data_IF_859052959624
#
_entry.id   IF_859052959624
#
_cell.length_a   1.000
_cell.length_b   1.000
_cell.length_c   1.000
_cell.angle_alpha   90.00
_cell.angle_beta   90.00
_cell.angle_gamma   90.00
#
_symmetry.space_group_name_H-M   'P 1'
#
loop_
_entity.id
_entity.type
_entity.pdbx_description
1 polymer ?
#
# COMPACT_ATOMS: atom_id res chain seq x y z
N UNK A 1 -8.29 23.04 0.97
CA UNK A 1 -8.24 22.61 2.40
C UNK A 1 -8.88 23.84 3.52
N UNK A 2 -10.12 23.42 3.26
CA UNK A 2 -11.21 24.42 4.62
C UNK A 2 -10.37 24.38 5.99
N UNK A 3 -9.51 25.50 6.26
CA UNK A 3 -9.80 24.92 8.40
C UNK A 3 -11.00 25.39 8.69
N UNK A 4 -11.23 24.78 9.65
CA UNK A 4 -12.59 24.79 10.16
C UNK A 4 -12.05 25.06 11.22
N UNK A 5 -12.46 26.87 12.05
CA UNK A 5 -11.79 27.15 12.87
C UNK A 5 -12.31 26.60 13.99
N UNK A 6 -12.31 25.69 15.42
CA UNK A 6 -12.65 25.86 16.71
C UNK A 6 -12.52 27.29 17.88
N UNK A 7 -13.18 27.70 17.08
CA UNK A 7 -13.33 29.29 18.15
C UNK A 7 -14.47 29.53 18.58
N UNK A 8 -15.45 28.64 19.63
CA UNK A 8 -16.62 29.27 20.58
C UNK A 8 -16.40 28.20 21.34
N UNK A 9 -17.22 28.46 22.53
CA UNK A 9 -17.79 27.67 23.59
C UNK A 9 -16.19 28.14 25.14
N UNK A 10 -15.72 29.16 25.38
CA UNK A 10 -15.34 29.66 26.83
C UNK A 10 -16.51 30.64 27.03
N UNK A 11 -16.79 31.11 25.99
CA UNK A 11 -17.49 32.75 26.62
C UNK A 11 -18.84 32.16 27.52
N UNK A 12 -19.11 31.48 28.07
CA UNK A 12 -20.52 30.97 29.05
C UNK A 12 -19.78 31.25 30.81
N UNK A 13 -18.71 31.55 30.48
CA UNK A 13 -18.24 31.54 32.15
C UNK A 13 -18.06 32.47 32.91
N UNK A 14 -18.13 34.01 31.69
CA UNK A 14 -18.45 35.20 32.80
C UNK A 14 -19.37 35.94 32.80
N UNK A 15 -20.40 35.69 33.43
CA UNK A 15 -21.72 36.47 33.97
C UNK A 15 -22.35 36.25 35.19
N UNK A 16 -21.43 36.32 36.44
CA UNK A 16 -21.99 36.22 37.59
C UNK A 16 -21.19 37.00 38.71
N UNK A 17 -21.09 38.33 38.02
CA UNK A 17 -19.93 39.42 39.60
C UNK A 17 -21.50 39.18 40.63
N UNK A 18 -21.20 39.52 41.77
CA UNK A 18 -22.36 39.64 43.00
C UNK A 18 -23.02 41.19 43.35
N UNK A 19 -23.83 41.64 43.01
CA UNK A 19 -24.09 42.99 43.28
C UNK A 19 -25.13 43.01 43.45
N UNK A 20 -26.12 43.49 44.56
CA UNK A 20 -27.24 44.03 44.68
C UNK A 20 -28.48 43.34 45.37
N UNK A 21 -28.32 43.69 47.09
CA UNK A 21 -29.75 43.49 47.89
C UNK A 21 -31.28 43.95 46.99
N UNK A 22 -31.81 43.33 46.82
CA UNK A 22 -33.58 44.16 46.71
C UNK A 22 -34.29 42.91 46.67
N UNK A 23 -35.30 43.10 47.64
CA UNK A 23 -36.29 42.03 47.75
C UNK A 23 -37.42 41.77 47.12
N UNK A 24 -37.77 40.62 46.52
CA UNK A 24 -39.02 39.63 46.13
C UNK A 24 -39.98 40.33 45.16
N UNK A 25 -41.52 40.03 44.52
CA UNK A 25 -41.71 38.23 44.52
C UNK A 25 -42.19 37.67 43.28
N UNK A 26 -42.07 36.47 43.26
CA UNK A 26 -42.95 35.62 42.49
C UNK A 26 -42.18 35.38 41.40
N UNK A 27 -41.89 34.13 40.42
CA UNK A 27 -42.12 33.12 39.72
C UNK A 27 -40.89 32.67 39.07
N UNK A 28 -40.83 31.47 38.91
CA UNK A 28 -39.99 30.03 38.90
C UNK A 28 -38.73 30.23 39.91
N UNK A 29 -38.74 28.86 40.34
CA UNK A 29 -37.61 27.86 40.83
C UNK A 29 -36.25 28.30 39.82
N UNK A 30 -35.45 29.09 40.31
CA UNK A 30 -34.41 29.31 39.57
C UNK A 30 -33.70 27.71 39.57
N UNK A 31 -33.28 27.01 38.43
CA UNK A 31 -33.06 25.52 38.26
C UNK A 31 -31.50 25.76 39.78
N UNK A 32 -32.16 24.89 40.56
CA UNK A 32 -30.75 24.56 41.56
C UNK A 32 -29.80 24.26 41.31
N UNK A 33 -28.12 24.43 41.82
CA UNK A 33 -27.24 24.37 41.34
C UNK A 33 -26.87 22.40 40.61
N UNK A 34 -27.48 21.68 41.25
CA UNK A 34 -28.24 20.41 40.85
C UNK A 34 -28.67 20.21 39.53
N UNK A 35 -29.46 20.87 39.03
CA UNK A 35 -30.16 20.81 37.31
C UNK A 35 -28.51 21.63 36.66
N UNK A 36 -28.08 22.63 36.85
CA UNK A 36 -26.87 22.63 35.52
C UNK A 36 -25.87 21.93 35.91
N UNK A 37 -25.29 21.25 36.61
CA UNK A 37 -24.76 20.35 37.05
C UNK A 37 -24.94 18.86 36.19
N UNK A 38 -26.50 18.82 35.92
CA UNK A 38 -27.19 17.44 35.10
C UNK A 38 -26.66 18.39 33.76
N UNK A 39 -27.38 19.45 33.64
CA UNK A 39 -27.15 19.73 32.59
C UNK A 39 -25.52 19.84 31.57
N UNK A 40 -24.65 19.91 32.28
CA UNK A 40 -23.44 19.67 32.18
C UNK A 40 -22.94 18.62 32.13
N UNK A 41 -23.57 17.94 32.95
CA UNK A 41 -22.98 16.29 32.50
C UNK A 41 -23.68 15.76 31.48
N UNK A 42 -25.11 16.13 30.93
CA UNK A 42 -25.74 15.28 29.96
C UNK A 42 -24.52 16.00 28.69
N UNK A 43 -24.15 17.10 28.45
CA UNK A 43 -23.65 17.77 27.47
C UNK A 43 -22.34 17.06 27.45
N UNK A 44 -21.30 17.01 28.59
CA UNK A 44 -19.87 15.94 28.89
C UNK A 44 -20.58 14.70 27.92
N UNK A 45 -21.40 14.21 28.00
CA UNK A 45 -21.87 12.53 27.89
C UNK A 45 -21.96 12.94 26.05
N UNK A 46 -22.46 13.90 25.60
CA UNK A 46 -22.75 13.99 24.44
C UNK A 46 -21.28 14.40 23.80
N UNK A 47 -20.69 15.35 24.31
CA UNK A 47 -19.22 15.50 23.96
C UNK A 47 -18.01 14.00 23.79
N UNK A 48 -18.42 13.19 24.85
CA UNK A 48 -17.87 11.66 24.67
C UNK A 48 -17.99 11.23 23.53
N UNK A 49 -19.83 11.12 23.48
CA UNK A 49 -19.70 10.10 22.45
C UNK A 49 -19.69 10.56 20.73
N UNK A 50 -19.39 12.13 21.11
CA UNK A 50 -18.58 12.64 19.53
C UNK A 50 -16.95 12.58 19.48
N UNK A 51 -16.78 12.33 20.22
CA UNK A 51 -15.43 12.20 20.51
C UNK A 51 -15.05 11.04 20.06
N UNK A 52 -15.88 9.85 20.57
CA UNK A 52 -15.73 8.67 20.26
C UNK A 52 -16.24 8.25 18.81
N UNK A 53 -16.90 8.90 17.96
CA UNK A 53 -17.62 8.87 17.04
C UNK A 53 -16.32 9.29 16.28
N UNK A 54 -15.98 10.50 16.74
CA UNK A 54 -14.54 10.85 15.77
C UNK A 54 -13.72 10.39 15.58
N UNK A 55 -13.31 9.53 16.93
CA UNK A 55 -12.01 8.70 17.12
C UNK A 55 -11.88 7.39 15.66
N UNK A 56 -13.69 6.69 15.96
CA UNK A 56 -13.53 5.95 15.20
C UNK A 56 -13.66 6.09 13.66
N UNK A 57 -14.15 7.58 13.03
CA UNK A 57 -14.12 8.20 11.88
C UNK A 57 -12.71 7.69 11.52
N UNK A 58 -12.01 7.93 12.48
CA UNK A 58 -10.40 8.67 12.15
C UNK A 58 -9.36 7.05 11.84
N UNK A 59 -10.43 6.45 12.25
CA UNK A 59 -10.05 4.59 12.39
C UNK A 59 -9.97 4.10 11.26
N UNK A 60 -11.20 3.96 11.02
CA UNK A 60 -11.64 3.75 9.58
C UNK A 60 -11.17 4.52 8.25
N UNK A 61 -10.97 5.82 8.16
CA UNK A 61 -9.97 6.45 7.55
C UNK A 61 -9.05 6.28 6.91
N UNK A 62 -7.85 5.72 8.22
CA UNK A 62 -6.75 5.26 8.21
C UNK A 62 -6.18 3.81 7.45
N UNK A 63 -8.08 2.85 7.76
CA UNK A 63 -7.43 1.50 7.35
C UNK A 63 -8.04 1.24 6.03
N UNK A 64 -9.12 2.24 5.16
CA UNK A 64 -8.93 2.54 3.91
C UNK A 64 -7.59 2.99 3.30
N UNK A 65 -7.06 4.38 4.00
CA UNK A 65 -5.65 4.83 3.19
C UNK A 65 -5.16 3.31 2.93
N UNK A 66 -4.55 2.69 4.33
CA UNK A 66 -3.73 1.34 4.06
C UNK A 66 -4.25 0.38 3.26
N UNK A 67 -5.30 0.45 3.05
CA UNK A 67 -6.03 -0.96 2.10
C UNK A 67 -5.73 -0.57 0.76
N UNK A 68 -5.61 0.87 0.57
CA UNK A 68 -5.32 1.46 -0.78
C UNK A 68 -3.93 1.13 -1.54
N UNK A 69 -2.96 1.56 -0.10
CA UNK A 69 -1.58 1.40 -0.58
C UNK A 69 -1.58 0.10 -0.84
N UNK A 70 -1.58 -0.76 0.33
CA UNK A 70 -1.87 -1.75 0.31
C UNK A 70 -2.14 -2.77 -1.48
N UNK A 71 -3.13 -2.50 -1.77
CA UNK A 71 -3.10 -2.68 -3.20
C UNK A 71 -2.50 -2.37 -4.36
N UNK A 72 -2.02 -1.34 -4.32
CA UNK A 72 -1.05 -0.36 -5.07
C UNK A 72 0.51 -1.13 -5.07
N UNK A 73 0.77 -1.48 -4.23
CA UNK A 73 1.72 -2.53 -3.64
C UNK A 73 1.72 -3.90 -4.67
N UNK A 74 0.56 -4.55 -4.19
CA UNK A 74 0.30 -5.57 -4.91
C UNK A 74 0.15 -5.48 -6.62
N UNK A 75 -0.27 -4.10 -6.93
CA UNK A 75 -0.16 -3.88 -8.08
C UNK A 75 1.16 -3.72 -8.84
N UNK A 76 2.38 -3.29 -8.29
CA UNK A 76 3.50 -3.03 -8.49
C UNK A 76 4.17 -3.93 -8.71
N UNK A 77 4.05 -5.01 -8.03
CA UNK A 77 4.76 -6.19 -7.98
C UNK A 77 4.52 -7.02 -8.89
N UNK A 78 3.31 -6.84 -8.99
CA UNK A 78 2.64 -7.94 -10.37
C UNK A 78 3.10 -7.14 -11.71
N UNK A 79 3.56 -6.07 -11.87
CA UNK A 79 4.12 -5.54 -13.19
C UNK A 79 5.68 -5.90 -13.04
N UNK A 80 6.64 -5.82 -12.10
CA UNK A 80 7.43 -5.73 -11.96
C UNK A 80 7.50 -7.45 -12.20
N UNK A 81 7.13 -8.47 -11.74
CA UNK A 81 6.89 -10.07 -12.07
C UNK A 81 6.69 -10.35 -13.45
N UNK A 82 5.81 -9.38 -14.33
CA UNK A 82 5.65 -9.44 -15.88
C UNK A 82 7.01 -8.67 -16.51
N UNK A 83 7.64 -7.88 -15.96
CA UNK A 83 8.39 -7.21 -16.56
C UNK A 83 10.05 -8.77 -16.34
N UNK A 84 10.11 -9.33 -15.13
CA UNK A 84 10.92 -10.38 -14.66
C UNK A 84 10.79 -11.38 -16.05
N UNK A 85 9.40 -12.04 -16.06
CA UNK A 85 9.04 -12.87 -17.07
C UNK A 85 9.34 -12.60 -18.06
N UNK A 86 8.71 -11.27 -19.09
CA UNK A 86 9.17 -10.82 -20.52
C UNK A 86 10.92 -11.09 -20.53
N UNK A 87 11.57 -10.01 -19.50
CA UNK A 87 12.99 -10.54 -19.68
C UNK A 87 13.31 -12.15 -19.78
N UNK A 88 13.00 -12.68 -19.11
CA UNK A 88 13.47 -14.14 -19.03
C UNK A 88 12.87 -14.86 -20.38
N UNK A 89 11.73 -14.71 -21.18
CA UNK A 89 11.38 -14.80 -22.53
C UNK A 89 12.48 -14.69 -23.58
N UNK A 90 12.35 -13.17 -23.15
CA UNK A 90 13.59 -12.78 -24.11
C UNK A 90 15.21 -13.09 -24.08
N UNK A 91 15.39 -13.82 -23.01
CA UNK A 91 16.67 -14.31 -23.06
C UNK A 91 16.67 -15.88 -23.61
N UNK A 92 15.40 -16.72 -23.53
CA UNK A 92 15.21 -17.96 -23.87
C UNK A 92 14.91 -17.90 -25.49
N UNK A 93 14.63 -16.93 -26.04
CA UNK A 93 15.04 -16.67 -27.52
C UNK A 93 15.84 -16.38 -27.59
N UNK A 94 16.54 -15.57 -27.07
CA UNK A 94 18.42 -15.69 -27.77
C UNK A 94 19.02 -16.91 -27.11
N UNK A 95 18.61 -17.63 -26.80
CA UNK A 95 19.74 -18.68 -25.75
C UNK A 95 19.08 -20.03 -27.39
N UNK A 96 17.96 -19.81 -28.39
CA UNK A 96 17.17 -21.10 -28.93
C UNK A 96 18.00 -19.95 -30.13
N UNK A 97 17.64 -18.69 -30.57
CA UNK A 97 18.36 -18.36 -31.98
C UNK A 97 20.13 -18.85 -31.37
N UNK A 98 20.90 -18.19 -30.77
CA UNK A 98 22.44 -18.69 -30.76
C UNK A 98 22.35 -20.37 -31.40
N UNK A 99 21.76 -21.07 -30.16
CA UNK A 99 21.51 -22.72 -30.37
C UNK A 99 21.55 -23.34 -31.80
N UNK A 100 20.38 -22.65 -32.68
CA UNK A 100 20.26 -22.44 -33.93
C UNK A 100 21.28 -22.02 -35.00
N UNK A 101 21.87 -21.14 -34.47
CA UNK A 101 23.20 -20.55 -35.19
C UNK A 101 23.84 -21.48 -35.24
N UNK A 102 24.91 -21.93 -33.81
CA UNK A 102 25.49 -23.04 -33.88
C UNK A 102 25.19 -24.03 -34.83
N UNK A 103 24.00 -24.74 -34.81
CA UNK A 103 23.75 -25.88 -35.36
C UNK A 103 24.06 -25.53 -36.58
N UNK A 104 23.28 -24.72 -37.41
CA UNK A 104 23.52 -23.76 -38.62
C UNK A 104 25.07 -24.09 -39.47
N UNK A 105 25.77 -23.83 -37.86
CA UNK A 105 27.54 -23.95 -38.55
C UNK A 105 28.26 -24.94 -38.44
N UNK A 106 27.32 -25.97 -37.69
CA UNK A 106 27.77 -27.67 -37.43
C UNK A 106 27.41 -28.81 -38.38
N UNK A 107 26.37 -28.16 -39.11
CA UNK A 107 26.09 -28.89 -40.45
C UNK A 107 26.67 -28.26 -41.47
N UNK A 108 26.90 -27.25 -42.08
CA UNK A 108 27.22 -26.31 -43.29
C UNK A 108 28.76 -26.11 -43.13
N UNK A 109 29.24 -25.74 -42.42
CA UNK A 109 30.97 -25.06 -42.37
C UNK A 109 31.33 -24.54 -43.53
N UNK A 110 31.10 -25.17 -44.93
CA UNK A 110 31.58 -24.62 -46.02
C UNK A 110 31.03 -23.41 -46.11
N UNK A 111 29.47 -23.66 -46.37
CA UNK A 111 28.73 -22.68 -46.83
C UNK A 111 28.95 -21.59 -46.04
N UNK A 112 29.71 -21.13 -44.68
CA UNK A 112 30.00 -20.12 -44.58
C UNK A 112 31.29 -20.12 -44.55
N UNK A 113 32.21 -20.36 -45.23
CA UNK A 113 33.88 -19.78 -45.59
C UNK A 113 34.37 -19.52 -44.61
N UNK A 114 34.39 -20.23 -43.28
CA UNK A 114 34.76 -19.93 -41.73
C UNK A 114 36.13 -21.32 -42.12
N UNK A 115 37.08 -20.94 -41.59
CA UNK A 115 38.15 -21.52 -41.19
C UNK A 115 37.91 -22.37 -40.15
N UNK A 116 38.62 -23.91 -39.52
CA UNK A 116 38.57 -24.64 -38.62
C UNK A 116 38.91 -24.08 -37.64
N UNK A 117 39.80 -22.81 -36.87
CA UNK A 117 40.56 -22.32 -36.31
C UNK A 117 39.42 -21.12 -35.58
N UNK A 118 38.66 -20.32 -36.64
CA UNK A 118 37.91 -19.44 -36.21
C UNK A 118 36.16 -19.85 -36.11
N UNK A 119 36.29 -21.56 -36.26
CA UNK A 119 35.06 -22.03 -36.12
C UNK A 119 34.82 -22.91 -34.13
N UNK A 120 36.21 -22.88 -34.03
CA UNK A 120 36.35 -23.41 -32.76
C UNK A 120 36.71 -22.05 -31.79
N UNK A 121 37.03 -21.09 -31.88
CA UNK A 121 36.83 -20.06 -31.43
C UNK A 121 35.24 -19.30 -31.31
N UNK A 122 34.46 -19.51 -32.39
CA UNK A 122 33.08 -19.26 -32.08
C UNK A 122 32.45 -20.39 -31.52
N UNK A 123 32.53 -21.60 -31.56
CA UNK A 123 32.41 -22.59 -30.32
C UNK A 123 32.61 -22.06 -29.00
N UNK A 124 33.70 -21.66 -29.10
CA UNK A 124 34.01 -21.18 -26.75
C UNK A 124 33.58 -19.94 -27.05
N UNK A 125 33.17 -18.88 -27.89
CA UNK A 125 32.51 -18.25 -27.54
C UNK A 125 31.16 -18.09 -27.38
N UNK A 126 30.19 -19.38 -27.80
CA UNK A 126 29.22 -19.55 -27.79
C UNK A 126 28.68 -20.28 -26.75
N UNK A 127 29.73 -20.67 -26.28
CA UNK A 127 29.55 -21.68 -25.23
C UNK A 127 29.84 -20.51 -23.82
N UNK A 128 30.28 -19.30 -23.65
CA UNK A 128 30.80 -18.55 -22.66
C UNK A 128 29.13 -17.89 -22.64
N UNK A 129 29.21 -17.42 -23.57
CA UNK A 129 27.77 -16.95 -24.43
C UNK A 129 26.50 -17.43 -23.39
N UNK A 130 26.45 -19.01 -23.68
CA UNK A 130 24.90 -19.63 -22.99
C UNK A 130 25.25 -19.85 -21.49
N UNK A 131 26.39 -20.10 -21.35
CA UNK A 131 26.06 -20.17 -20.04
C UNK A 131 26.25 -18.75 -18.97
N UNK A 132 26.97 -17.71 -19.84
CA UNK A 132 26.20 -15.99 -19.07
C UNK A 132 24.52 -16.00 -19.17
N UNK A 133 23.73 -16.68 -20.24
CA UNK A 133 22.85 -16.69 -20.45
C UNK A 133 22.25 -17.14 -19.83
N UNK A 134 22.21 -18.81 -19.57
CA UNK A 134 21.99 -19.76 -18.72
C UNK A 134 21.46 -18.92 -17.03
N UNK A 135 22.75 -18.37 -16.57
CA UNK A 135 22.76 -18.20 -15.59
C UNK A 135 21.95 -16.71 -15.28
N UNK A 136 21.87 -15.76 -15.90
CA UNK A 136 20.99 -14.74 -16.03
C UNK A 136 19.57 -15.12 -16.25
N UNK A 137 19.20 -16.61 -16.78
CA UNK A 137 18.04 -16.86 -16.55
C UNK A 137 17.58 -17.65 -15.26
N UNK A 138 18.12 -18.25 -14.56
CA UNK A 138 18.44 -18.80 -13.64
C UNK A 138 17.93 -17.78 -12.39
N UNK A 139 19.18 -16.12 -12.46
CA UNK A 139 18.25 -15.07 -11.65
C UNK A 139 17.10 -14.51 -11.58
N UNK A 140 16.78 -14.60 -12.45
CA UNK A 140 15.34 -14.29 -13.42
C UNK A 140 14.26 -15.23 -12.60
N UNK A 141 14.51 -16.39 -12.84
CA UNK A 141 13.77 -17.33 -12.19
C UNK A 141 13.29 -17.08 -10.66
N UNK A 142 14.65 -17.07 -10.09
CA UNK A 142 14.74 -16.89 -8.74
C UNK A 142 13.62 -16.10 -8.22
N UNK A 143 14.24 -14.53 -9.15
CA UNK A 143 13.44 -13.35 -8.35
C UNK A 143 11.89 -13.41 -8.77
N UNK A 144 11.74 -13.95 -10.03
CA UNK A 144 9.72 -14.53 -10.19
C UNK A 144 9.78 -14.97 -9.08
N UNK A 145 10.10 -16.16 -8.27
CA UNK A 145 9.68 -16.95 -7.47
C UNK A 145 9.41 -15.86 -5.92
N UNK A 146 10.47 -15.29 -6.27
CA UNK A 146 10.28 -14.24 -4.99
C UNK A 146 9.36 -13.69 -5.22
N UNK A 147 9.22 -12.80 -5.99
CA UNK A 147 7.83 -11.98 -6.07
C UNK A 147 6.91 -12.27 -6.38
N UNK A 148 6.84 -13.65 -6.65
CA UNK A 148 5.16 -14.48 -6.79
C UNK A 148 5.01 -15.11 -4.77
N UNK A 149 5.99 -14.85 -4.24
CA UNK A 149 5.72 -15.20 -3.19
C UNK A 149 5.12 -13.83 -2.00
N UNK A 150 6.11 -12.51 -2.60
CA UNK A 150 5.53 -11.16 -2.07
C UNK A 150 4.11 -10.86 -2.87
N UNK A 151 4.12 -11.14 -3.98
CA UNK A 151 2.50 -11.19 -4.06
C UNK A 151 1.20 -11.40 -3.36
N UNK A 152 1.70 -13.18 -3.07
CA UNK A 152 1.13 -13.75 -2.48
C UNK A 152 0.69 -13.25 -0.82
N UNK A 153 1.65 -12.90 -0.07
CA UNK A 153 1.71 -12.46 1.16
C UNK A 153 1.10 -10.65 0.90
N UNK A 154 1.29 -9.74 -0.39
CA UNK A 154 0.56 -8.88 0.32
C UNK A 154 -1.05 -8.71 0.01
N UNK A 155 -1.27 -9.37 -0.66
CA UNK A 155 -2.89 -10.28 -1.02
C UNK A 155 -3.56 -10.61 0.14
N UNK A 156 -2.79 -11.11 1.10
CA UNK A 156 -3.23 -11.64 2.25
C UNK A 156 -3.66 -10.70 3.59
N UNK A 157 -1.89 -9.47 3.16
CA UNK A 157 -2.31 -8.25 4.27
C UNK A 157 -3.67 -7.08 3.25
N UNK A 158 -3.89 -7.30 2.25
CA UNK A 158 -4.90 -6.63 1.83
C UNK A 158 -6.35 -7.54 2.23
N UNK A 159 -6.21 -8.38 1.95
CA UNK A 159 -7.72 -9.62 2.96
C UNK A 159 -7.65 -8.83 4.12
N UNK A 160 -7.40 -8.78 4.99
CA UNK A 160 -6.92 -8.58 6.37
C UNK A 160 -7.42 -7.14 6.26
N UNK A 161 -6.79 -6.20 5.74
CA UNK A 161 -7.19 -4.92 6.06
C UNK A 161 -8.84 -4.65 5.38
N UNK A 162 -9.33 -5.20 4.22
CA UNK A 162 -10.29 -5.44 4.19
C UNK A 162 -11.71 -5.63 4.84
N UNK A 163 -11.22 -7.30 5.40
CA UNK A 163 -11.69 -7.27 6.89
C UNK A 163 -11.84 -6.18 7.63
N UNK A 164 -11.17 -5.75 8.19
CA UNK A 164 -10.96 -4.48 9.06
C UNK A 164 -11.84 -2.98 8.74
N UNK A 165 -11.97 -3.15 7.32
CA UNK A 165 -12.47 -2.10 6.75
C UNK A 165 -14.15 -2.63 7.22
N UNK A 166 -14.31 -3.64 6.37
CA UNK A 166 -15.93 -4.04 6.52
C UNK A 166 -16.63 -4.05 8.16
N UNK A 167 -15.90 -4.42 8.71
CA UNK A 167 -16.06 -4.32 10.47
C UNK A 167 -16.30 -3.25 10.91
N UNK A 168 -15.58 -2.40 10.82
CA UNK A 168 -16.04 -0.51 10.64
C UNK A 168 -17.47 0.11 10.19
N UNK A 169 -18.02 -0.93 9.30
CA UNK A 169 -19.38 -0.22 8.85
C UNK A 169 -20.90 -1.05 9.67
#
# INVERSE_FOLDING_TARGET
>A
MRRISFLLIVAALAGAAPGGAGQGPQGEAAPGPAAGLAEINATLKQLVALVELQVRNQRTQLAIQRLDLARRDVVARERELHDVLTSRDALEEQQTSMKARLEAFEDDPEAVGIGEEELEEYRLHAKIESEALKQRTWRLDQRALELQAEIARAQEDVKAWEELVADSF
#
